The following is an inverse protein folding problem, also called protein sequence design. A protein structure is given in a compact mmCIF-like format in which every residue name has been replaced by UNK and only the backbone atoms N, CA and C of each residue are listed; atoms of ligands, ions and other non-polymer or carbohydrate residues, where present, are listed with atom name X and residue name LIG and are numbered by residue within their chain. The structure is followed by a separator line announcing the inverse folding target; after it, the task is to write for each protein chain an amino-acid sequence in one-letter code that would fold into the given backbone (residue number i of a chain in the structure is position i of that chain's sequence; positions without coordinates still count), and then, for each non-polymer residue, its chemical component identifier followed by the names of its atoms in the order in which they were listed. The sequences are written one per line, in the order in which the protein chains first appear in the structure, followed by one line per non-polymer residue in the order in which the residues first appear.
data_IF_558727669917
#
_entry.id   IF_558727669917
#
_cell.length_a   1.000
_cell.length_b   1.000
_cell.length_c   1.000
_cell.angle_alpha   90.00
_cell.angle_beta   90.00
_cell.angle_gamma   90.00
#
_symmetry.space_group_name_H-M   'P 1'
#
loop_
_entity.id
_entity.type
_entity.pdbx_description
1 polymer ?
#
# COMPACT_ATOMS: atom_id res chain seq x y z
N UNK A 1 -39.70 -21.16 56.67
CA UNK A 1 -40.89 -21.09 55.17
C UNK A 1 -40.93 -19.86 54.52
N UNK A 2 -40.19 -19.15 53.74
CA UNK A 2 -40.74 -18.70 52.32
C UNK A 2 -39.31 -18.59 51.89
N UNK A 3 -39.66 -19.40 50.48
CA UNK A 3 -38.33 -19.67 49.55
C UNK A 3 -38.44 -18.25 48.90
N UNK A 4 -37.18 -18.03 48.02
CA UNK A 4 -37.19 -17.32 46.61
C UNK A 4 -35.76 -17.17 46.07
N UNK A 5 -34.93 -18.08 45.64
CA UNK A 5 -34.34 -17.55 44.27
C UNK A 5 -33.73 -16.51 43.44
N UNK A 6 -33.09 -16.62 43.01
CA UNK A 6 -32.09 -16.10 42.17
C UNK A 6 -30.88 -15.92 42.24
N UNK A 7 -30.25 -16.90 41.59
CA UNK A 7 -28.56 -16.55 41.10
C UNK A 7 -28.43 -17.44 39.70
N UNK A 8 -29.26 -17.96 38.47
CA UNK A 8 -28.71 -18.74 37.66
C UNK A 8 -28.69 -17.43 36.67
N UNK A 9 -27.32 -17.15 36.07
CA UNK A 9 -27.12 -16.86 34.89
C UNK A 9 -25.37 -16.86 34.72
N UNK A 10 -24.76 -17.39 35.56
CA UNK A 10 -23.25 -17.55 35.18
C UNK A 10 -22.12 -18.68 35.28
N UNK A 11 -23.28 -19.69 34.73
CA UNK A 11 -22.35 -20.94 34.52
C UNK A 11 -22.62 -22.07 33.29
N UNK A 12 -22.47 -21.45 32.05
CA UNK A 12 -22.93 -21.98 30.85
C UNK A 12 -22.09 -22.27 29.76
N UNK A 13 -20.43 -21.68 29.82
CA UNK A 13 -19.35 -21.25 28.97
C UNK A 13 -18.15 -21.83 29.10
N UNK A 14 -17.94 -22.85 30.22
CA UNK A 14 -16.52 -23.34 30.52
C UNK A 14 -16.74 -24.74 30.41
N UNK A 15 -17.73 -25.73 29.74
CA UNK A 15 -17.14 -27.25 29.68
C UNK A 15 -17.78 -27.23 28.29
N UNK A 16 -16.84 -27.06 27.77
CA UNK A 16 -16.46 -27.79 26.48
C UNK A 16 -14.93 -27.97 25.86
N UNK A 17 -14.38 -28.65 26.53
CA UNK A 17 -13.10 -28.81 26.75
C UNK A 17 -13.10 -29.96 27.84
N UNK A 18 -12.49 -31.11 27.16
CA UNK A 18 -12.17 -32.41 27.89
C UNK A 18 -13.52 -33.31 27.78
N UNK A 19 -13.55 -33.75 26.91
CA UNK A 19 -14.31 -35.31 26.64
C UNK A 19 -14.89 -35.82 25.53
N UNK A 20 -13.57 -36.40 24.66
CA UNK A 20 -13.68 -37.38 23.93
C UNK A 20 -12.36 -37.43 23.00
N UNK A 21 -11.31 -38.14 24.05
CA UNK A 21 -10.47 -39.12 23.68
C UNK A 21 -10.96 -40.78 24.28
N UNK A 22 -10.62 -41.69 23.39
CA UNK A 22 -10.46 -42.88 23.19
C UNK A 22 -11.35 -43.81 23.67
N UNK A 23 -11.92 -44.62 22.29
CA UNK A 23 -12.86 -45.70 22.78
C UNK A 23 -12.96 -46.19 21.10
N UNK A 24 -12.40 -46.87 20.29
CA UNK A 24 -12.21 -48.17 20.38
C UNK A 24 -13.46 -48.74 19.52
N UNK A 25 -13.67 -49.44 18.52
CA UNK A 25 -13.00 -50.14 17.51
C UNK A 25 -13.85 -50.95 16.57
N UNK A 26 -13.62 -51.45 15.70
CA UNK A 26 -13.90 -52.34 14.28
C UNK A 26 -15.53 -52.55 13.94
N UNK A 27 -15.79 -51.41 13.41
CA UNK A 27 -16.64 -51.62 12.25
C UNK A 27 -16.70 -50.67 11.08
N UNK A 28 -16.04 -50.68 10.09
CA UNK A 28 -16.24 -50.47 9.08
C UNK A 28 -14.96 -50.34 7.90
N UNK A 29 -13.77 -51.58 8.05
CA UNK A 29 -12.80 -51.89 7.22
C UNK A 29 -13.46 -51.91 5.75
N UNK A 30 -14.63 -51.32 5.26
CA UNK A 30 -14.83 -51.80 4.05
C UNK A 30 -15.30 -50.99 2.96
N UNK A 31 -14.90 -49.88 3.14
CA UNK A 31 -14.71 -48.28 2.37
C UNK A 31 -13.69 -48.21 2.12
N UNK A 32 -12.62 -48.73 2.59
CA UNK A 32 -11.28 -48.37 1.65
C UNK A 32 -10.31 -49.06 0.49
N UNK A 33 -11.56 -49.91 0.12
CA UNK A 33 -10.93 -50.48 -0.87
C UNK A 33 -11.72 -49.88 -2.13
N UNK A 34 -12.34 -49.07 -2.46
CA UNK A 34 -12.89 -48.51 -3.61
C UNK A 34 -12.53 -47.29 -4.06
N UNK A 35 -12.07 -46.24 -2.66
CA UNK A 35 -11.27 -45.00 -2.92
C UNK A 35 -9.64 -45.43 -3.37
N UNK A 36 -9.48 -46.60 -3.46
CA UNK A 36 -8.09 -46.14 -3.75
C UNK A 36 -8.00 -46.49 -5.65
N UNK A 37 -8.93 -46.55 -6.25
CA UNK A 37 -8.49 -46.77 -7.64
C UNK A 37 -9.34 -45.51 -8.59
N UNK A 38 -9.72 -44.62 -8.01
CA UNK A 38 -9.74 -43.42 -8.47
C UNK A 38 -8.80 -41.81 -7.90
N UNK A 39 -8.25 -42.30 -7.16
CA UNK A 39 -7.22 -41.40 -6.92
C UNK A 39 -5.80 -41.55 -7.31
N UNK A 40 -5.38 -42.31 -8.31
CA UNK A 40 -4.41 -42.82 -8.92
C UNK A 40 -4.83 -42.33 -10.65
N UNK A 41 -5.56 -41.37 -11.22
CA UNK A 41 -6.14 -40.46 -12.12
C UNK A 41 -5.83 -39.31 -12.11
N UNK A 42 -5.06 -38.55 -11.05
CA UNK A 42 -4.34 -37.32 -11.22
C UNK A 42 -3.27 -37.49 -12.12
N UNK A 43 -3.37 -37.23 -13.60
CA UNK A 43 -2.48 -37.56 -14.40
C UNK A 43 -1.09 -36.48 -13.81
N UNK A 44 -0.53 -37.12 -13.94
CA UNK A 44 0.81 -36.63 -13.97
C UNK A 44 1.31 -35.82 -15.49
N UNK A 45 0.19 -34.84 -15.85
CA UNK A 45 0.60 -34.20 -16.84
C UNK A 45 1.99 -33.59 -16.86
N UNK A 46 2.95 -33.77 -17.88
CA UNK A 46 3.92 -33.12 -17.91
C UNK A 46 3.50 -31.42 -18.12
N UNK A 47 3.65 -30.88 -17.35
CA UNK A 47 3.64 -29.24 -17.55
C UNK A 47 5.08 -29.12 -18.44
N UNK A 48 4.82 -29.51 -19.34
CA UNK A 48 5.84 -28.14 -20.70
C UNK A 48 4.62 -27.52 -20.68
N UNK A 49 5.21 -26.06 -20.15
CA UNK A 49 4.29 -25.13 -19.79
C UNK A 49 4.91 -24.60 -21.14
N UNK A 50 4.33 -24.95 -22.09
CA UNK A 50 4.85 -24.25 -23.74
C UNK A 50 4.48 -23.05 -23.77
N UNK A 51 5.62 -22.10 -23.19
CA UNK A 51 6.24 -20.60 -23.64
C UNK A 51 4.94 -19.98 -24.79
N UNK A 52 3.88 -19.32 -23.72
CA UNK A 52 3.12 -18.77 -24.37
C UNK A 52 3.94 -17.40 -24.81
N UNK A 53 4.08 -17.72 -26.64
CA UNK A 53 4.65 -16.41 -27.12
C UNK A 53 3.73 -15.76 -27.01
N UNK A 54 3.73 -15.06 -26.75
CA UNK A 54 2.83 -13.52 -26.54
C UNK A 54 3.46 -12.65 -27.36
N UNK A 55 3.20 -12.40 -28.96
CA UNK A 55 3.99 -11.39 -29.61
C UNK A 55 4.56 -10.27 -28.63
N UNK A 56 6.16 -10.45 -28.56
CA UNK A 56 6.27 -9.04 -27.57
C UNK A 56 6.33 -8.10 -27.97
N UNK A 57 5.02 -7.25 -28.00
CA UNK A 57 5.21 -6.04 -28.40
C UNK A 57 6.64 -5.05 -27.70
N UNK A 58 7.25 -4.76 -29.23
CA UNK A 58 8.62 -4.05 -28.30
C UNK A 58 8.51 -3.13 -27.46
N UNK A 59 8.20 -3.34 -26.29
CA UNK A 59 8.09 -2.19 -24.86
C UNK A 59 9.18 -1.24 -25.41
N UNK A 60 9.07 0.49 -25.77
CA UNK A 60 10.23 0.92 -26.02
C UNK A 60 10.97 1.31 -24.26
N UNK A 61 12.19 1.44 -23.99
CA UNK A 61 12.59 2.14 -22.85
C UNK A 61 12.70 3.34 -22.71
N UNK A 62 12.50 4.22 -21.57
CA UNK A 62 12.65 5.48 -21.17
C UNK A 62 13.49 6.56 -21.70
N UNK A 63 13.87 6.76 -23.11
CA UNK A 63 15.37 7.36 -22.78
C UNK A 63 15.47 8.79 -22.07
N UNK A 64 14.66 9.52 -21.89
CA UNK A 64 14.76 10.60 -20.05
C UNK A 64 15.13 9.66 -18.88
N UNK A 65 14.03 8.73 -18.79
CA UNK A 65 14.51 7.63 -17.14
C UNK A 65 16.14 7.31 -17.26
N UNK A 66 16.51 6.82 -18.66
CA UNK A 66 18.18 6.71 -18.67
C UNK A 66 18.81 7.81 -18.29
N UNK A 67 18.64 9.40 -18.30
CA UNK A 67 18.91 10.34 -17.88
C UNK A 67 18.52 10.81 -16.69
N UNK A 68 17.89 10.14 -15.55
CA UNK A 68 17.51 10.43 -14.39
C UNK A 68 16.44 11.77 -14.67
N UNK A 69 15.77 12.20 -16.02
CA UNK A 69 14.69 13.27 -16.56
C UNK A 69 13.60 12.75 -16.18
N UNK A 70 12.73 11.60 -16.60
CA UNK A 70 11.41 11.07 -16.66
C UNK A 70 11.28 11.17 -15.39
N UNK A 71 10.02 12.08 -15.14
CA UNK A 71 9.15 12.68 -14.11
C UNK A 71 7.56 12.26 -14.21
N UNK A 72 7.14 11.96 -14.98
CA UNK A 72 5.83 11.46 -15.46
C UNK A 72 5.20 10.36 -14.83
N UNK A 73 4.53 10.69 -13.74
CA UNK A 73 4.01 9.55 -13.06
C UNK A 73 2.63 8.72 -14.11
N UNK A 74 2.94 7.29 -14.11
CA UNK A 74 2.54 6.89 -15.37
C UNK A 74 3.59 7.11 -17.18
N UNK A 75 4.58 6.92 -17.01
CA UNK A 75 5.22 7.26 -18.42
C UNK A 75 4.76 5.67 -19.33
N UNK A 76 4.45 6.15 -20.12
CA UNK A 76 3.81 5.12 -21.57
C UNK A 76 5.35 3.98 -22.32
N UNK A 77 6.69 4.41 -21.46
CA UNK A 77 7.59 3.84 -21.92
C UNK A 77 8.06 2.88 -20.34
N UNK A 78 9.12 2.07 -20.39
CA UNK A 78 9.33 0.99 -19.38
C UNK A 78 10.80 1.99 -18.85
N UNK A 79 10.77 2.41 -17.46
CA UNK A 79 11.63 2.63 -16.81
C UNK A 79 12.53 1.03 -16.09
N UNK A 80 14.10 1.37 -16.64
CA UNK A 80 14.99 0.28 -16.26
C UNK A 80 15.43 0.17 -14.77
N UNK A 81 14.62 0.01 -13.35
CA UNK A 81 15.34 -0.12 -12.25
C UNK A 81 16.13 -0.43 -11.94
N UNK A 82 16.73 -0.69 -10.84
CA UNK A 82 17.65 -1.26 -9.91
C UNK A 82 17.07 -1.84 -8.70
N UNK A 83 17.23 -3.05 -9.07
CA UNK A 83 16.10 -3.97 -7.67
C UNK A 83 17.38 -4.99 -7.14
N UNK A 84 16.96 -5.12 -5.46
CA UNK A 84 17.37 -5.38 -4.18
C UNK A 84 17.44 -6.46 -4.59
N UNK A 85 18.94 -7.45 -4.69
CA UNK A 85 18.95 -8.88 -4.84
C UNK A 85 18.53 -9.56 -3.31
N UNK A 86 19.10 -8.74 -2.69
CA UNK A 86 19.28 -9.46 -1.14
C UNK A 86 18.04 -9.64 -0.73
N UNK A 87 16.71 -8.42 -1.00
CA UNK A 87 14.92 -8.61 -0.80
C UNK A 87 15.02 -10.04 -1.40
N UNK A 88 14.88 -9.87 -2.74
CA UNK A 88 14.47 -11.26 -3.50
C UNK A 88 14.99 -12.32 -3.17
N UNK A 89 16.14 -12.86 -2.41
CA UNK A 89 16.79 -13.39 -1.62
C UNK A 89 16.12 -13.49 0.40
N UNK A 90 14.99 -12.72 0.40
CA UNK A 90 14.34 -12.79 1.67
C UNK A 90 15.49 -12.31 2.82
N UNK A 91 16.87 -11.88 2.52
CA UNK A 91 17.74 -11.29 3.27
C UNK A 91 17.94 -9.74 3.95
N UNK A 92 17.52 -9.30 3.01
CA UNK A 92 17.08 -7.28 3.10
C UNK A 92 16.08 -7.20 4.11
N UNK A 93 16.35 -6.83 5.02
CA UNK A 93 15.51 -5.69 5.84
C UNK A 93 15.65 -3.89 6.29
N UNK A 94 16.34 -3.42 5.73
CA UNK A 94 17.03 -2.26 5.27
C UNK A 94 15.90 -1.30 5.03
N UNK A 95 15.08 -0.56 5.66
CA UNK A 95 14.37 0.31 5.08
C UNK A 95 14.15 1.31 4.15
N UNK A 96 16.21 1.57 4.76
CA UNK A 96 16.88 2.63 4.09
C UNK A 96 17.23 2.20 2.36
N UNK A 97 17.46 1.00 2.13
CA UNK A 97 18.00 0.27 1.14
C UNK A 97 18.04 1.27 -0.57
N UNK A 98 18.92 1.48 -1.00
CA UNK A 98 18.80 2.18 -1.92
C UNK A 98 18.36 2.06 -3.16
N UNK A 99 18.40 0.54 -2.87
CA UNK A 99 17.62 -0.18 -4.30
C UNK A 99 16.48 -0.73 -4.33
N UNK A 100 15.26 -0.99 -5.30
CA UNK A 100 13.79 -1.41 -4.59
C UNK A 100 13.90 -3.06 -4.24
N UNK A 101 12.80 -2.70 -3.09
CA UNK A 101 12.29 -4.26 -3.03
C UNK A 101 11.29 -4.50 -3.35
N UNK A 102 11.03 -5.47 -4.63
CA UNK A 102 10.44 -6.29 -4.93
C UNK A 102 10.36 -7.44 -5.28
N UNK A 103 9.23 -8.04 -5.52
CA UNK A 103 9.89 -9.94 -5.71
C UNK A 103 10.42 -10.18 -6.72
N UNK A 104 10.99 -11.37 -7.51
CA UNK A 104 11.29 -11.49 -8.57
C UNK A 104 10.39 -11.77 -9.72
N UNK A 105 9.62 -12.25 -8.92
CA UNK A 105 7.98 -12.17 -9.95
C UNK A 105 7.32 -10.75 -10.10
N UNK A 106 7.58 -10.29 -9.48
CA UNK A 106 6.90 -8.43 -10.24
C UNK A 106 7.80 -7.85 -10.62
N UNK A 107 9.35 -7.79 -10.48
CA UNK A 107 9.86 -7.66 -11.14
C UNK A 107 9.71 -8.20 -13.20
N UNK A 108 9.61 -9.32 -12.88
CA UNK A 108 9.63 -9.96 -14.20
C UNK A 108 8.05 -9.89 -14.87
N UNK A 109 7.08 -9.31 -14.25
CA UNK A 109 5.77 -8.63 -14.51
C UNK A 109 5.92 -7.60 -15.07
N UNK A 110 6.75 -6.71 -14.53
CA UNK A 110 6.85 -5.05 -15.07
C UNK A 110 7.47 -5.02 -16.06
N UNK A 111 8.72 -6.17 -16.32
CA UNK A 111 10.08 -6.04 -17.46
C UNK A 111 8.77 -6.46 -19.07
N UNK A 112 7.95 -7.24 -18.62
CA UNK A 112 6.98 -7.45 -19.72
C UNK A 112 6.05 -7.03 -19.59
N UNK A 113 5.33 -6.14 -18.69
CA UNK A 113 4.32 -5.52 -19.28
C UNK A 113 3.64 -4.14 -18.96
N UNK A 114 4.83 -4.17 -18.90
CA UNK A 114 5.38 -2.37 -18.41
C UNK A 114 4.37 -1.96 -17.20
N UNK A 115 3.36 -2.87 -16.97
CA UNK A 115 2.44 -2.11 -15.68
C UNK A 115 3.35 -2.79 -14.01
N UNK A 116 3.17 -1.27 -13.66
CA UNK A 116 3.49 -1.36 -12.14
C UNK A 116 2.55 -1.64 -11.09
N UNK A 117 3.23 -2.32 -10.80
CA UNK A 117 2.23 -3.23 -8.51
C UNK A 117 2.28 -2.03 -7.90
N UNK A 118 1.45 -2.03 -7.56
CA UNK A 118 1.40 -0.99 -5.99
C UNK A 118 2.02 -1.17 -4.96
N UNK A 119 2.99 -2.67 -5.00
CA UNK A 119 4.38 -2.36 -4.18
C UNK A 119 5.40 -1.63 -4.76
N UNK A 120 5.61 -2.19 -6.39
CA UNK A 120 6.44 -1.34 -7.22
C UNK A 120 6.43 0.08 -7.24
N UNK A 121 5.15 0.69 -6.85
CA UNK A 121 4.89 2.12 -6.82
C UNK A 121 5.11 2.72 -5.75
N UNK A 122 4.38 1.64 -4.53
CA UNK A 122 5.43 2.31 -3.22
C UNK A 122 6.72 2.30 -3.12
N UNK A 123 7.53 1.62 -3.61
CA UNK A 123 9.50 1.29 -3.32
C UNK A 123 10.24 2.30 -4.31
N UNK A 124 9.29 2.06 -5.36
CA UNK A 124 10.13 3.85 -6.80
C UNK A 124 9.85 4.77 -5.66
N UNK A 125 8.67 5.60 -4.99
CA UNK A 125 8.49 6.20 -4.54
C UNK A 125 9.32 6.59 -3.01
N UNK A 126 9.69 5.68 -2.26
CA UNK A 126 10.51 5.23 -1.37
C UNK A 126 12.36 6.02 -1.73
N UNK A 127 12.36 4.88 -2.86
CA UNK A 127 13.64 4.92 -3.42
C UNK A 127 13.70 6.60 -4.13
N UNK A 128 12.82 7.06 -4.40
CA UNK A 128 12.90 8.37 -5.58
C UNK A 128 13.52 9.54 -3.94
N UNK A 129 12.88 9.33 -2.73
CA UNK A 129 12.85 10.11 -1.65
C UNK A 129 14.78 9.99 -1.62
N UNK A 130 14.91 8.98 -1.13
CA UNK A 130 16.14 8.30 -0.77
C UNK A 130 17.70 9.11 -1.64
N UNK A 131 16.89 9.63 -3.09
CA UNK A 131 17.85 10.09 -4.12
C UNK A 131 18.49 11.42 -3.59
N UNK A 132 19.43 11.94 -3.62
CA UNK A 132 20.07 13.05 -3.39
C UNK A 132 19.72 14.08 -4.62
N UNK A 133 18.34 14.54 -4.20
CA UNK A 133 17.66 15.80 -5.07
C UNK A 133 18.60 17.02 -4.89
N UNK A 134 19.11 17.57 -6.24
CA UNK A 134 19.77 18.70 -6.53
C UNK A 134 19.14 19.85 -5.59
N UNK A 135 19.42 20.02 -4.58
CA UNK A 135 19.66 21.57 -3.95
C UNK A 135 19.69 22.42 -4.70
N UNK A 136 20.20 22.74 -5.55
CA UNK A 136 20.77 24.38 -6.83
C UNK A 136 19.35 24.31 -6.86
N UNK A 137 19.04 23.00 -8.00
CA UNK A 137 17.92 22.66 -9.03
C UNK A 137 16.69 23.00 -8.23
N UNK A 138 16.73 22.60 -6.64
CA UNK A 138 15.43 23.08 -6.07
C UNK A 138 15.24 24.24 -5.77
N UNK A 139 16.46 25.08 -5.56
CA UNK A 139 16.19 26.61 -5.38
C UNK A 139 16.34 27.28 -7.06
N UNK A 140 16.21 26.64 -8.35
CA UNK A 140 16.34 27.62 -9.51
C UNK A 140 17.88 27.29 -9.95
N UNK A 141 19.18 27.25 -9.14
CA UNK A 141 20.00 27.96 -9.39
C UNK A 141 21.02 26.53 -10.17
N UNK A 142 20.45 25.66 -10.56
CA UNK A 142 21.26 24.71 -11.18
C UNK A 142 21.10 24.92 -13.04
N UNK A 143 22.56 25.53 -13.31
CA UNK A 143 22.78 25.65 -14.62
C UNK A 143 23.55 24.46 -15.46
N UNK A 144 23.90 23.25 -14.60
CA UNK A 144 24.23 21.95 -15.05
C UNK A 144 23.10 21.57 -16.15
N UNK A 145 23.86 20.86 -17.45
CA UNK A 145 22.87 20.72 -18.69
C UNK A 145 22.79 18.86 -18.21
N UNK A 146 23.88 18.25 -17.23
CA UNK A 146 24.25 16.98 -16.84
C UNK A 146 24.74 16.58 -15.18
N UNK A 147 23.70 17.19 -14.46
CA UNK A 147 23.70 17.57 -13.15
C UNK A 147 23.42 15.85 -12.81
N UNK A 148 24.61 15.63 -11.61
CA UNK A 148 24.94 14.25 -11.10
C UNK A 148 23.66 14.20 -10.15
N UNK A 149 23.23 14.66 -9.66
CA UNK A 149 21.61 15.18 -8.25
C UNK A 149 20.00 15.08 -9.45
N UNK A 150 19.44 14.76 -8.90
CA UNK A 150 18.10 14.48 -9.39
C UNK A 150 17.32 16.08 -9.43
N UNK A 151 16.61 16.22 -10.52
CA UNK A 151 15.92 17.47 -10.74
C UNK A 151 14.97 17.13 -10.81
N UNK A 152 14.36 17.53 -9.50
CA UNK A 152 12.42 17.43 -9.65
C UNK A 152 12.11 18.83 -9.90
N UNK A 153 11.22 19.04 -10.81
CA UNK A 153 10.64 19.93 -10.81
C UNK A 153 9.34 19.96 -10.25
N UNK A 154 9.15 20.36 -8.83
CA UNK A 154 7.98 20.36 -8.76
C UNK A 154 7.05 21.12 -9.12
N UNK A 155 6.64 20.94 -10.47
CA UNK A 155 5.64 21.52 -10.94
C UNK A 155 4.44 21.27 -9.98
N UNK A 156 4.49 21.70 -8.50
CA UNK A 156 3.37 22.05 -7.97
C UNK A 156 1.50 22.13 -8.57
N UNK A 157 1.14 21.16 -9.19
CA UNK A 157 -0.03 21.61 -9.14
C UNK A 157 -0.61 22.14 -8.38
N UNK A 158 -1.79 23.21 -8.57
CA UNK A 158 -2.23 24.25 -7.20
C UNK A 158 -2.72 22.65 -6.46
N UNK A 159 -2.88 23.22 -5.23
CA UNK A 159 -3.08 22.32 -4.24
C UNK A 159 -5.02 22.88 -4.12
N UNK A 160 -5.74 21.82 -4.71
CA UNK A 160 -6.90 21.54 -4.68
C UNK A 160 -7.14 21.51 -3.36
N UNK A 161 -8.75 22.21 -2.68
CA UNK A 161 -9.16 21.85 -1.40
C UNK A 161 -10.37 20.68 -2.14
N UNK A 162 -10.04 19.59 -1.00
CA UNK A 162 -11.00 18.52 -0.80
C UNK A 162 -12.65 18.48 -0.54
N UNK A 163 -12.76 19.97 -0.27
CA UNK A 163 -13.98 20.29 0.63
C UNK A 163 -15.17 21.49 -0.57
N UNK A 164 -13.90 22.37 -0.57
CA UNK A 164 -14.56 23.76 -1.94
C UNK A 164 -14.44 23.66 -2.92
N UNK A 165 -13.57 22.19 -3.73
CA UNK A 165 -12.43 22.19 -5.22
C UNK A 165 -11.66 23.80 -5.07
N UNK A 166 -11.53 24.66 -4.64
CA UNK A 166 -10.80 25.91 -5.06
C UNK A 166 -9.27 25.62 -4.77
N UNK A 167 -8.63 26.33 -5.31
CA UNK A 167 -7.36 26.20 -5.46
C UNK A 167 -6.63 26.64 -3.99
N UNK A 168 -6.07 25.95 -3.06
CA UNK A 168 -5.11 26.20 -1.60
C UNK A 168 -4.15 27.15 -1.61
N UNK A 169 -4.23 28.43 -1.49
CA UNK A 169 -3.08 29.17 -1.32
C UNK A 169 -2.46 29.19 -0.20
N UNK A 170 -0.95 28.80 -0.29
CA UNK A 170 -0.09 28.20 0.47
C UNK A 170 -0.21 29.12 2.01
N UNK A 171 -0.55 30.32 1.92
CA UNK A 171 -0.58 31.28 2.94
C UNK A 171 -1.89 30.90 3.28
N UNK A 172 -3.24 30.00 3.14
CA UNK A 172 -4.37 29.89 3.35
C UNK A 172 -4.47 28.01 3.89
N UNK A 173 -3.74 28.17 4.00
CA UNK A 173 -3.54 26.39 4.47
C UNK A 173 -3.85 26.09 5.80
N UNK A 174 -4.72 25.35 5.86
CA UNK A 174 -5.36 24.28 6.91
C UNK A 174 -5.28 23.40 7.07
N UNK A 175 -3.91 22.38 8.12
CA UNK A 175 -4.17 21.31 8.63
C UNK A 175 -4.31 20.89 9.69
N UNK A 176 -4.60 19.55 9.39
CA UNK A 176 -5.01 18.57 10.89
C UNK A 176 -4.16 17.77 11.03
N UNK A 177 -3.59 17.52 12.63
CA UNK A 177 -2.49 16.67 13.37
C UNK A 177 -2.69 15.74 12.43
N UNK A 178 -3.82 15.02 11.98
CA UNK A 178 -4.19 13.61 10.79
C UNK A 178 -3.14 13.70 9.54
N UNK A 179 -3.23 14.88 9.02
CA UNK A 179 -2.25 15.09 7.86
C UNK A 179 -2.91 15.10 6.69
N UNK A 180 -4.69 15.14 6.81
CA UNK A 180 -5.13 15.93 5.67
C UNK A 180 -5.58 17.34 5.41
N UNK A 181 -5.36 17.99 4.40
CA UNK A 181 -4.97 19.47 4.16
C UNK A 181 -5.85 20.21 3.54
N UNK A 182 -6.87 20.87 3.87
CA UNK A 182 -7.68 22.25 3.40
C UNK A 182 -7.73 23.12 3.01
N UNK A 183 -8.92 24.29 2.41
CA UNK A 183 -8.25 25.47 2.27
C UNK A 183 -8.96 26.00 4.03
N UNK A 184 -8.04 27.15 4.66
CA UNK A 184 -8.29 27.87 6.29
C UNK A 184 -9.69 27.93 6.26
N UNK A 185 -10.62 28.19 5.56
CA UNK A 185 -11.73 28.97 5.78
C UNK A 185 -12.63 27.53 5.65
N UNK A 186 -12.71 26.44 5.03
CA UNK A 186 -12.89 24.89 4.88
C UNK A 186 -12.90 24.50 6.57
N UNK A 187 -11.67 24.36 6.59
CA UNK A 187 -10.76 23.62 8.07
C UNK A 187 -11.63 24.94 8.85
N UNK A 188 -11.92 25.52 9.32
CA UNK A 188 -12.41 26.66 10.42
C UNK A 188 -13.95 26.15 10.69
N UNK A 189 -14.34 26.17 9.08
CA UNK A 189 -16.23 25.43 9.24
C UNK A 189 -16.47 24.00 9.55
N UNK A 190 -15.78 23.26 9.06
CA UNK A 190 -15.42 22.11 10.10
C UNK A 190 -16.14 22.07 11.70
N UNK A 191 -15.35 23.34 12.55
CA UNK A 191 -14.56 23.60 13.90
C UNK A 191 -16.40 24.07 14.28
N UNK A 192 -17.34 24.32 13.52
CA UNK A 192 -18.51 25.56 14.10
C UNK A 192 -19.39 23.96 13.61
N UNK A 193 -19.64 23.10 13.11
CA UNK A 193 -20.54 22.04 13.21
C UNK A 193 -21.43 21.62 13.66
N UNK A 194 -20.66 20.89 14.98
CA UNK A 194 -20.93 19.76 16.20
C UNK A 194 -20.95 20.92 17.43
N UNK A 195 -22.56 21.71 17.39
CA UNK A 195 -23.06 22.06 18.96
C UNK A 195 -23.40 21.12 19.59
N UNK A 196 -23.18 20.41 20.32
CA UNK A 196 -24.17 19.56 21.36
C UNK A 196 -23.40 20.04 22.58
N UNK A 197 -23.95 20.37 23.47
CA UNK A 197 -23.75 21.46 24.61
C UNK A 197 -22.33 21.52 24.99
N UNK A 198 -21.90 22.30 25.53
CA UNK A 198 -20.58 22.64 26.17
C UNK A 198 -19.47 21.81 25.73
N UNK A 199 -19.21 21.44 24.94
CA UNK A 199 -17.50 20.83 24.24
C UNK A 199 -17.69 20.67 22.44
N UNK A 200 -17.27 21.75 21.80
CA UNK A 200 -16.65 21.70 20.15
C UNK A 200 -15.97 20.82 20.16
N UNK A 201 -16.37 19.33 19.72
CA UNK A 201 -15.06 18.33 19.45
C UNK A 201 -14.75 18.91 17.60
N UNK A 202 -13.80 18.92 17.52
CA UNK A 202 -13.69 19.15 15.78
C UNK A 202 -13.09 17.77 15.59
N UNK A 203 -13.51 17.38 14.04
CA UNK A 203 -13.64 16.22 13.53
C UNK A 203 -13.04 16.02 12.08
N UNK A 204 -12.13 15.45 12.18
CA UNK A 204 -11.55 15.81 10.54
C UNK A 204 -12.70 15.04 9.29
N UNK A 205 -12.81 15.60 8.30
CA UNK A 205 -14.12 15.05 7.32
C UNK A 205 -13.41 14.12 6.40
N UNK A 206 -12.13 13.43 6.33
CA UNK A 206 -11.87 12.57 5.66
C UNK A 206 -12.10 11.25 6.30
N UNK A 207 -10.81 11.36 7.78
CA UNK A 207 -10.85 10.31 8.37
C UNK A 207 -11.61 10.33 9.94
N UNK A 208 -12.33 11.61 10.39
CA UNK A 208 -13.57 11.26 11.14
C UNK A 208 -12.66 11.23 12.87
N UNK A 209 -11.35 11.72 12.61
CA UNK A 209 -10.62 11.67 13.56
C UNK A 209 -10.83 13.30 14.84
N UNK A 210 -10.60 12.96 16.03
CA UNK A 210 -10.59 14.57 16.84
C UNK A 210 -9.45 15.06 16.97
N UNK A 211 -8.94 15.90 16.10
CA UNK A 211 -7.45 16.70 15.86
C UNK A 211 -7.80 18.21 15.58
N UNK A 212 -6.94 18.59 16.27
CA UNK A 212 -7.38 20.26 16.57
C UNK A 212 -6.70 20.41 14.83
N UNK A 213 -7.06 21.58 14.29
CA UNK A 213 -6.68 22.44 13.38
C UNK A 213 -5.66 23.22 13.20
N UNK A 214 -4.77 23.54 12.65
CA UNK A 214 -3.86 24.80 12.72
C UNK A 214 -3.41 25.15 11.63
N UNK A 215 -3.65 26.53 11.31
CA UNK A 215 -3.52 27.14 10.21
C UNK A 215 -1.58 27.15 10.19
N UNK A 216 -1.31 26.93 8.81
CA UNK A 216 0.24 26.61 8.75
C UNK A 216 0.26 28.05 7.84
N UNK A 217 0.84 29.27 8.36
CA UNK A 217 1.08 30.13 7.96
C UNK A 217 2.84 30.35 7.89
#
# INVERSE_FOLDING_TARGET
MFLCEGSDLLRQNVIRILFQKTAVSVVQFASVVYFASIVFAIVVLPTNMSCYNFPKSVIEECAAFKNNCCLVPNCGFIHKYKYCYKYQNTTCSDNKCPFLHCTSVEQLRYETTGKETEQLKREVGRTLQNSSICGKFKNGDCTLPKCRLRHVKYDVAPLECTICTEIINVEHLGAGDCGHIFCANCAMRCLINDEYENFVETRCPICRKSVPYKKLS
#
